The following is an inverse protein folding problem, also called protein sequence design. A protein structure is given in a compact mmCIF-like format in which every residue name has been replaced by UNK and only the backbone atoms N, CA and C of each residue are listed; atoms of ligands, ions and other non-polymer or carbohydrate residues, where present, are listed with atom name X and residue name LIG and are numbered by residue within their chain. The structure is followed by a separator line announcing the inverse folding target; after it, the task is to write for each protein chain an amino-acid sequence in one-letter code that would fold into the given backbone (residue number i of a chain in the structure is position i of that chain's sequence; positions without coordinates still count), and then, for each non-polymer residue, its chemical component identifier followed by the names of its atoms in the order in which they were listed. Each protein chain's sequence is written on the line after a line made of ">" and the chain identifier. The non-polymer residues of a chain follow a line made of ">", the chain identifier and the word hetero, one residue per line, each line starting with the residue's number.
data_IF_477873780725
#
_entry.id   IF_477873780725
#
_cell.length_a   1.000
_cell.length_b   1.000
_cell.length_c   1.000
_cell.angle_alpha   90.00
_cell.angle_beta   90.00
_cell.angle_gamma   90.00
#
_symmetry.space_group_name_H-M   'P 1'
#
loop_
_entity.id
_entity.type
_entity.pdbx_description
1 polymer ?
#
# COMPACT_ATOMS: atom_id res chain seq x y z
N UNK A 1 8.94 30.82 5.63
CA UNK A 1 7.90 31.87 5.00
C UNK A 1 8.57 33.15 4.85
N UNK A 2 9.33 33.31 4.66
CA UNK A 2 10.52 34.34 4.26
C UNK A 2 11.38 34.30 2.94
N UNK A 3 11.43 34.29 1.34
CA UNK A 3 11.78 34.93 0.88
C UNK A 3 11.16 35.23 -0.34
N UNK A 4 10.23 35.51 -0.62
CA UNK A 4 9.75 35.67 -2.23
C UNK A 4 9.60 37.35 -2.64
N UNK A 5 10.72 38.11 -2.01
CA UNK A 5 10.77 39.39 -1.54
C UNK A 5 12.01 39.73 -2.57
N UNK A 6 12.94 39.15 -2.74
CA UNK A 6 14.18 39.65 -3.64
C UNK A 6 13.98 39.53 -5.46
N UNK A 7 12.60 39.26 -5.84
CA UNK A 7 12.29 39.30 -7.03
C UNK A 7 12.08 40.39 -7.84
N UNK A 8 12.40 41.60 -6.86
CA UNK A 8 11.93 43.06 -7.35
C UNK A 8 13.27 44.01 -7.46
N UNK A 9 14.17 43.88 -7.55
CA UNK A 9 15.68 44.70 -7.80
C UNK A 9 16.04 44.21 -8.84
N UNK A 10 15.57 44.84 -10.07
CA UNK A 10 16.18 45.29 -11.41
C UNK A 10 17.52 44.42 -11.62
N UNK A 11 17.55 43.90 -12.58
CA UNK A 11 18.67 43.15 -13.06
C UNK A 11 18.82 44.70 -14.07
N UNK A 12 20.76 44.49 -13.57
CA UNK A 12 21.06 45.33 -15.04
C UNK A 12 21.42 44.29 -16.44
N UNK A 13 21.22 45.07 -17.58
CA UNK A 13 21.50 44.29 -18.80
C UNK A 13 22.85 43.58 -19.29
N UNK A 14 22.99 42.71 -18.64
CA UNK A 14 23.80 41.41 -18.57
C UNK A 14 23.60 40.42 -18.49
N UNK A 15 23.35 39.67 -19.28
CA UNK A 15 22.25 37.98 -18.99
C UNK A 15 23.24 37.24 -18.44
N UNK A 16 23.34 37.27 -16.85
CA UNK A 16 23.60 35.69 -16.55
C UNK A 16 22.38 35.17 -17.16
N UNK A 17 22.89 33.67 -17.36
CA UNK A 17 21.88 33.09 -18.32
C UNK A 17 21.07 32.03 -17.30
N UNK A 18 19.81 32.09 -17.05
CA UNK A 18 18.90 32.07 -15.78
C UNK A 18 18.91 30.44 -15.41
N UNK A 19 19.09 29.84 -16.51
CA UNK A 19 19.68 28.29 -16.15
C UNK A 19 20.73 27.61 -15.81
N UNK A 20 22.20 28.89 -16.53
CA UNK A 20 23.19 28.58 -15.39
C UNK A 20 23.03 29.10 -14.38
N UNK A 21 22.49 29.58 -13.69
CA UNK A 21 21.96 30.12 -12.04
C UNK A 21 21.27 28.88 -11.65
N UNK A 22 20.45 28.84 -12.41
CA UNK A 22 19.62 27.22 -11.62
C UNK A 22 20.75 26.07 -11.84
N UNK A 23 21.30 25.73 -12.32
CA UNK A 23 22.45 24.71 -12.34
C UNK A 23 23.38 24.58 -11.19
N UNK A 24 23.72 26.15 -11.07
CA UNK A 24 24.84 26.14 -10.02
C UNK A 24 23.86 26.39 -8.50
N UNK A 25 22.71 25.80 -8.63
CA UNK A 25 21.72 25.95 -7.38
C UNK A 25 21.81 24.63 -6.99
N UNK A 26 21.32 23.86 -8.63
CA UNK A 26 20.50 22.04 -8.08
C UNK A 26 21.90 21.92 -8.66
N UNK A 27 23.69 22.18 -8.79
CA UNK A 27 24.64 21.11 -9.20
C UNK A 27 25.03 19.57 -8.83
N UNK A 28 24.78 19.84 -7.69
CA UNK A 28 24.88 18.21 -7.10
C UNK A 28 23.83 17.47 -7.55
N UNK A 29 22.31 17.85 -7.57
CA UNK A 29 21.41 17.06 -8.42
C UNK A 29 21.33 16.97 -9.65
N UNK A 30 22.30 17.64 -10.45
CA UNK A 30 22.32 17.34 -12.04
C UNK A 30 23.37 17.31 -11.85
N UNK A 31 24.43 16.86 -11.77
CA UNK A 31 25.56 16.33 -11.32
C UNK A 31 25.33 14.94 -11.55
N UNK A 32 24.62 14.24 -10.57
CA UNK A 32 24.68 12.85 -10.42
C UNK A 32 23.58 11.82 -10.74
N UNK A 33 22.48 12.80 -11.47
CA UNK A 33 21.20 12.39 -12.71
C UNK A 33 21.85 11.93 -13.51
N UNK A 34 21.56 10.33 -13.51
CA UNK A 34 21.70 9.22 -14.58
C UNK A 34 20.82 9.47 -15.90
N UNK A 35 19.77 10.25 -15.90
CA UNK A 35 18.76 10.55 -16.91
C UNK A 35 18.44 11.79 -16.70
N UNK A 36 17.46 13.05 -17.81
CA UNK A 36 16.72 14.11 -17.40
C UNK A 36 15.58 13.90 -16.51
N UNK A 37 15.20 12.83 -16.20
CA UNK A 37 14.09 12.47 -15.66
C UNK A 37 14.17 12.77 -14.25
N UNK A 38 15.43 12.46 -13.84
CA UNK A 38 15.90 12.67 -12.20
C UNK A 38 16.00 13.91 -11.64
N UNK A 39 16.31 14.67 -13.30
CA UNK A 39 16.48 15.93 -12.50
C UNK A 39 15.70 16.87 -12.86
N UNK A 40 14.00 16.11 -13.23
CA UNK A 40 12.34 16.63 -13.79
C UNK A 40 12.06 16.79 -12.12
N UNK A 41 12.24 15.51 -11.71
CA UNK A 41 11.33 14.64 -10.59
C UNK A 41 12.29 15.69 -9.27
N UNK A 42 13.91 16.16 -9.19
CA UNK A 42 14.24 17.23 -8.21
C UNK A 42 14.12 18.24 -8.10
N UNK A 43 13.96 18.70 -9.57
CA UNK A 43 13.39 20.27 -10.02
C UNK A 43 11.95 20.20 -9.05
N UNK A 44 11.08 18.74 -9.28
CA UNK A 44 9.54 19.28 -8.93
C UNK A 44 9.62 19.27 -7.25
N UNK A 45 10.59 18.51 -6.42
CA UNK A 45 10.82 17.79 -5.37
C UNK A 45 11.47 19.12 -4.48
N UNK A 46 12.01 20.50 -5.25
CA UNK A 46 12.61 21.64 -4.56
C UNK A 46 11.60 22.62 -5.33
N UNK A 47 9.92 22.54 -5.52
CA UNK A 47 9.21 23.32 -5.55
C UNK A 47 9.24 23.76 -7.19
N UNK A 48 9.84 23.19 -8.13
CA UNK A 48 9.58 23.68 -9.37
C UNK A 48 8.42 23.67 -10.20
N UNK A 49 8.19 23.88 -10.68
CA UNK A 49 6.65 23.92 -11.79
C UNK A 49 6.62 24.23 -12.85
N UNK A 50 5.75 23.44 -13.89
CA UNK A 50 5.72 23.98 -15.47
C UNK A 50 5.66 25.34 -15.43
N UNK A 51 4.99 26.26 -14.60
CA UNK A 51 4.96 26.93 -14.44
C UNK A 51 6.08 28.33 -14.06
N UNK A 52 6.87 27.48 -13.20
CA UNK A 52 8.36 28.11 -12.93
C UNK A 52 9.12 27.73 -14.05
N UNK A 53 9.04 26.76 -14.74
CA UNK A 53 9.64 26.35 -15.66
C UNK A 53 9.44 27.53 -16.93
N UNK A 54 8.59 27.69 -16.95
CA UNK A 54 8.31 29.13 -18.14
C UNK A 54 8.55 30.47 -17.89
N UNK A 55 9.37 30.37 -17.06
CA UNK A 55 9.86 31.79 -16.34
C UNK A 55 11.80 31.05 -16.88
N UNK A 56 11.84 30.45 -16.89
CA UNK A 56 13.20 29.99 -17.37
C UNK A 56 13.29 29.77 -19.32
N UNK A 57 12.06 30.05 -19.70
CA UNK A 57 11.92 30.17 -20.69
C UNK A 57 11.84 28.90 -21.80
N UNK A 58 11.58 27.55 -21.19
CA UNK A 58 11.24 26.44 -20.96
C UNK A 58 9.78 26.34 -21.14
N UNK A 59 9.24 25.20 -21.77
CA UNK A 59 7.94 24.65 -22.22
C UNK A 59 7.28 24.57 -20.70
N UNK A 60 8.31 23.52 -20.37
CA UNK A 60 7.65 22.41 -18.93
C UNK A 60 8.97 21.96 -18.35
N UNK A 61 8.66 21.82 -16.56
CA UNK A 61 10.01 21.20 -16.29
C UNK A 61 10.80 19.94 -16.84
N UNK A 62 10.29 19.28 -17.79
CA UNK A 62 10.70 18.23 -18.38
C UNK A 62 11.85 19.03 -19.44
N UNK A 63 11.37 19.57 -20.28
CA UNK A 63 12.36 20.30 -21.05
C UNK A 63 13.49 21.12 -20.29
N UNK A 64 12.86 21.27 -19.33
CA UNK A 64 13.55 22.20 -18.60
C UNK A 64 14.91 21.50 -18.54
N UNK A 65 14.43 19.71 -17.59
CA UNK A 65 15.20 19.21 -17.08
C UNK A 65 16.15 18.37 -18.26
N UNK A 66 15.65 18.57 -19.26
CA UNK A 66 16.21 18.24 -20.65
C UNK A 66 17.90 19.12 -20.96
N UNK A 67 17.43 19.99 -20.99
CA UNK A 67 18.57 21.39 -21.03
C UNK A 67 19.55 21.53 -20.11
N UNK A 68 19.21 20.92 -18.70
CA UNK A 68 20.38 21.04 -17.76
C UNK A 68 20.93 19.41 -18.09
N UNK A 69 19.75 18.57 -18.31
CA UNK A 69 21.11 17.40 -18.46
C UNK A 69 22.09 17.56 -19.65
N UNK A 70 21.62 18.33 -20.60
CA UNK A 70 22.88 19.01 -22.11
C UNK A 70 23.45 19.65 -21.90
N UNK A 71 23.72 20.60 -20.65
CA UNK A 71 24.58 21.39 -19.84
C UNK A 71 25.73 20.92 -19.16
N UNK A 72 24.99 20.14 -18.73
CA UNK A 72 26.49 19.41 -17.72
C UNK A 72 27.25 18.66 -18.48
N UNK A 73 28.73 18.86 -18.17
CA UNK A 73 29.70 18.08 -18.80
C UNK A 73 29.68 16.65 -17.96
N UNK A 74 29.20 15.51 -19.08
CA UNK A 74 29.53 14.38 -18.46
C UNK A 74 30.66 14.06 -18.77
N UNK A 75 31.71 13.52 -18.34
CA UNK A 75 32.61 12.54 -18.96
C UNK A 75 32.21 11.46 -19.88
N UNK A 76 32.53 11.68 -21.14
CA UNK A 76 32.54 10.09 -21.39
C UNK A 76 33.52 9.30 -21.19
N UNK A 77 33.15 9.26 -19.59
CA UNK A 77 33.84 7.93 -19.64
C UNK A 77 33.08 6.52 -19.93
N UNK A 78 33.87 5.40 -20.47
CA UNK A 78 33.16 4.07 -21.12
C UNK A 78 32.71 3.73 -20.22
N UNK A 79 31.30 3.38 -20.75
CA UNK A 79 29.91 3.03 -20.21
C UNK A 79 30.11 2.39 -19.05
N UNK A 80 30.56 3.27 -17.73
CA UNK A 80 30.56 2.25 -16.06
C UNK A 80 29.67 1.04 -16.27
N UNK A 81 30.80 0.30 -16.44
CA UNK A 81 29.86 -0.84 -16.87
C UNK A 81 28.54 -0.93 -16.17
N UNK A 82 27.45 -1.30 -16.37
CA UNK A 82 26.41 -1.24 -15.69
C UNK A 82 26.44 -2.33 -14.46
N UNK A 83 26.06 -1.82 -13.00
CA UNK A 83 26.27 -2.32 -12.30
C UNK A 83 25.89 -3.96 -12.49
N UNK A 84 26.29 -4.73 -12.69
CA UNK A 84 26.08 -5.92 -13.67
C UNK A 84 24.66 -6.04 -13.63
N UNK A 85 24.05 -5.87 -14.55
CA UNK A 85 22.14 -5.80 -14.74
C UNK A 85 22.52 -7.76 -14.55
N UNK A 86 22.39 -8.29 -13.29
CA UNK A 86 22.47 -8.91 -13.19
C UNK A 86 21.37 -9.78 -14.26
N UNK A 87 21.58 -10.46 -15.12
CA UNK A 87 20.81 -11.34 -16.39
C UNK A 87 19.25 -11.33 -15.57
N UNK A 88 18.13 -11.03 -16.21
CA UNK A 88 17.29 -11.07 -15.50
C UNK A 88 16.61 -12.82 -15.39
N UNK A 89 17.09 -13.13 -14.55
CA UNK A 89 16.88 -14.90 -14.43
C UNK A 89 15.85 -14.71 -12.82
N UNK A 90 14.73 -15.03 -12.78
CA UNK A 90 13.53 -14.50 -13.65
C UNK A 90 11.95 -13.91 -13.18
N UNK A 91 11.11 -13.82 -13.90
CA UNK A 91 10.23 -13.24 -13.62
C UNK A 91 9.60 -14.74 -12.85
N UNK A 92 9.75 -15.55 -13.13
CA UNK A 92 9.52 -16.86 -12.09
C UNK A 92 9.82 -17.32 -10.93
N UNK A 93 11.31 -16.25 -10.27
CA UNK A 93 10.86 -16.85 -8.71
C UNK A 93 10.17 -15.63 -8.18
N UNK A 94 10.00 -14.63 -8.57
CA UNK A 94 8.96 -13.78 -7.77
C UNK A 94 7.33 -14.23 -7.93
N UNK A 95 7.06 -14.71 -9.05
CA UNK A 95 5.99 -15.26 -9.90
C UNK A 95 5.52 -16.46 -8.27
N UNK A 96 6.75 -17.65 -8.43
CA UNK A 96 6.69 -18.80 -7.22
C UNK A 96 6.22 -18.02 -5.26
N UNK A 97 6.99 -17.04 -5.68
CA UNK A 97 7.29 -16.23 -4.09
C UNK A 97 6.04 -15.86 -3.92
N UNK A 98 4.84 -15.05 -5.08
CA UNK A 98 3.71 -14.43 -4.70
C UNK A 98 2.53 -15.58 -4.53
N UNK A 99 2.72 -16.64 -4.76
CA UNK A 99 1.92 -18.25 -4.74
C UNK A 99 2.20 -18.45 -3.57
N UNK A 100 3.11 -18.38 -2.99
CA UNK A 100 3.74 -18.92 -1.69
C UNK A 100 2.53 -18.71 -0.63
N UNK A 101 2.05 -17.69 -0.03
CA UNK A 101 0.90 -17.20 0.95
C UNK A 101 0.14 -17.95 0.95
N UNK A 102 -0.79 -18.01 -0.58
CA UNK A 102 -1.85 -18.57 -0.77
C UNK A 102 -2.10 -20.13 -0.65
N UNK A 103 -0.56 -20.50 -1.14
CA UNK A 103 -0.56 -22.16 -1.32
C UNK A 103 -0.58 -22.51 0.51
N UNK A 104 0.33 -21.92 1.22
CA UNK A 104 0.23 -22.47 2.63
C UNK A 104 -0.66 -22.16 3.07
N UNK A 105 -1.68 -20.91 3.13
CA UNK A 105 -2.81 -20.75 3.63
C UNK A 105 -3.76 -21.90 3.15
N UNK A 106 -3.96 -22.20 2.08
CA UNK A 106 -4.94 -23.00 1.69
C UNK A 106 -4.53 -24.80 2.55
N UNK A 107 -3.00 -24.98 1.98
CA UNK A 107 -2.54 -26.11 3.17
C UNK A 107 -2.96 -25.96 4.76
N UNK A 108 -2.82 -25.06 5.04
CA UNK A 108 -3.18 -25.17 6.53
C UNK A 108 -4.23 -25.19 6.88
N UNK A 109 -5.76 -24.52 6.05
CA UNK A 109 -6.62 -24.66 5.77
C UNK A 109 -7.36 -26.02 6.15
N UNK A 110 -6.71 -26.83 4.87
CA UNK A 110 -6.91 -28.33 4.39
C UNK A 110 -6.35 -29.31 5.94
N UNK A 111 -4.97 -28.56 6.22
CA UNK A 111 -4.83 -29.61 7.45
C UNK A 111 -5.16 -29.71 8.33
N UNK A 112 -6.26 -28.18 8.94
CA UNK A 112 -6.55 -27.98 9.86
C UNK A 112 -7.93 -28.51 10.07
N UNK A 113 -8.67 -28.75 9.07
CA UNK A 113 -10.05 -29.91 8.79
C UNK A 113 -10.00 -30.71 8.45
N UNK A 114 -8.60 -32.06 8.61
CA UNK A 114 -8.14 -33.36 8.28
C UNK A 114 -7.63 -33.62 10.25
N UNK A 115 -7.38 -32.33 11.11
CA UNK A 115 -6.53 -32.82 12.19
C UNK A 115 -7.63 -32.38 13.36
N UNK A 116 -7.77 -32.89 14.72
CA UNK A 116 -8.41 -33.31 15.77
C UNK A 116 -7.56 -33.15 16.88
N UNK A 117 -7.89 -32.34 18.13
CA UNK A 117 -7.57 -32.16 19.27
C UNK A 117 -6.42 -31.56 19.14
N UNK A 118 -5.55 -31.75 19.65
CA UNK A 118 -3.92 -31.28 20.15
C UNK A 118 -3.37 -30.77 19.33
N UNK A 119 -3.46 -31.93 18.09
CA UNK A 119 -2.72 -31.70 16.94
C UNK A 119 -3.28 -30.42 15.90
N UNK A 120 -4.25 -29.73 15.80
CA UNK A 120 -5.41 -28.96 15.63
C UNK A 120 -4.57 -27.81 15.89
N UNK A 121 -3.53 -27.77 17.60
CA UNK A 121 -3.16 -26.40 17.99
C UNK A 121 -1.65 -26.24 17.12
N UNK A 122 -1.16 -27.19 17.25
CA UNK A 122 0.47 -27.42 16.67
C UNK A 122 0.02 -27.16 15.21
N UNK A 123 -1.22 -27.95 13.93
CA UNK A 123 -1.07 -27.65 12.82
C UNK A 123 -1.12 -25.53 12.75
N UNK A 124 -2.26 -25.57 13.10
CA UNK A 124 -2.47 -23.85 13.39
C UNK A 124 -1.66 -22.99 13.99
N UNK A 125 -0.63 -23.13 14.65
CA UNK A 125 0.79 -22.40 15.26
C UNK A 125 1.72 -22.75 14.15
N UNK A 126 1.80 -23.79 13.27
CA UNK A 126 3.07 -24.13 12.59
C UNK A 126 2.48 -23.46 10.91
N UNK A 127 1.37 -23.48 10.74
CA UNK A 127 0.64 -22.65 9.32
C UNK A 127 0.59 -21.27 9.70
N UNK A 128 0.18 -20.62 10.90
CA UNK A 128 0.52 -19.00 11.03
C UNK A 128 2.02 -18.98 10.79
N UNK A 129 3.33 -19.72 11.63
CA UNK A 129 4.31 -19.46 11.11
C UNK A 129 4.77 -18.91 9.51
N UNK A 130 4.50 -20.73 9.32
CA UNK A 130 4.64 -20.65 8.05
C UNK A 130 4.29 -19.39 6.85
N UNK A 131 2.67 -19.04 6.94
CA UNK A 131 2.31 -18.17 6.04
C UNK A 131 3.04 -16.97 6.11
N UNK A 132 3.09 -16.37 7.59
CA UNK A 132 3.74 -15.29 7.84
C UNK A 132 5.08 -15.16 7.44
N UNK A 133 6.04 -16.14 7.51
CA UNK A 133 7.17 -15.86 6.96
C UNK A 133 7.51 -16.10 5.26
N UNK A 134 6.04 -16.56 4.71
CA UNK A 134 5.81 -16.66 3.27
C UNK A 134 5.69 -15.41 2.56
N UNK A 135 4.84 -14.78 3.62
CA UNK A 135 4.24 -12.95 3.20
C UNK A 135 5.59 -12.06 3.31
N UNK A 136 6.36 -12.76 4.62
CA UNK A 136 6.91 -11.56 4.25
C UNK A 136 8.91 -11.73 3.91
N UNK A 137 8.41 -12.52 3.14
CA UNK A 137 9.24 -13.42 2.35
C UNK A 137 9.30 -12.18 0.61
N UNK A 138 7.69 -12.82 0.25
CA UNK A 138 7.25 -12.28 -0.70
C UNK A 138 6.84 -10.73 -0.92
N UNK A 139 7.03 -10.13 0.46
CA UNK A 139 6.71 -8.81 0.58
C UNK A 139 8.43 -7.78 0.66
N UNK A 140 9.21 -8.92 1.07
CA UNK A 140 10.80 -8.43 0.78
C UNK A 140 11.18 -8.60 -0.16
N UNK A 141 11.26 -9.92 -1.00
CA UNK A 141 11.66 -10.16 -2.51
C UNK A 141 11.35 -9.62 -3.65
N UNK A 142 9.71 -9.19 -3.53
CA UNK A 142 9.30 -8.77 -4.68
C UNK A 142 8.83 -7.15 -5.18
N UNK A 143 8.37 -7.00 -6.08
CA UNK A 143 8.48 -5.49 -7.01
C UNK A 143 7.48 -4.63 -5.71
N UNK A 144 6.75 -5.72 -4.56
CA UNK A 144 6.43 -4.91 -3.66
C UNK A 144 7.36 -4.36 -2.52
N UNK A 145 8.74 -4.72 -2.83
CA UNK A 145 9.89 -4.58 -1.91
C UNK A 145 10.00 -3.01 -2.03
N UNK A 146 9.57 -2.45 -0.43
CA UNK A 146 9.84 -1.23 -0.03
C UNK A 146 11.62 -1.12 -0.26
N UNK A 147 11.94 -0.37 -0.80
CA UNK A 147 13.31 0.04 -1.46
C UNK A 147 14.07 0.73 -0.48
N UNK A 148 13.18 1.32 0.32
CA UNK A 148 14.21 1.70 1.61
C UNK A 148 15.16 0.70 2.70
N UNK A 149 16.30 0.84 2.66
CA UNK A 149 17.05 0.14 3.98
C UNK A 149 16.78 0.39 4.99
N UNK A 150 15.99 1.18 5.75
CA UNK A 150 15.35 1.09 6.86
C UNK A 150 14.32 0.20 7.02
N UNK A 151 14.93 -0.82 8.19
CA UNK A 151 13.95 -1.55 8.27
C UNK A 151 12.59 -1.72 9.29
N UNK A 152 11.85 -2.01 8.28
CA UNK A 152 10.58 -1.98 8.74
C UNK A 152 10.24 -2.00 10.23
N UNK A 153 9.85 -0.90 10.83
CA UNK A 153 9.06 -1.21 12.03
C UNK A 153 8.06 -1.90 12.76
N UNK A 154 8.38 -2.94 13.71
CA UNK A 154 7.65 -4.04 14.14
C UNK A 154 6.22 -3.72 14.45
N UNK A 155 6.21 -2.55 14.45
CA UNK A 155 4.81 -1.54 14.54
C UNK A 155 3.82 -1.92 13.56
N UNK A 156 3.63 -1.92 12.47
CA UNK A 156 3.10 -1.43 11.13
C UNK A 156 2.26 -3.28 11.07
N UNK A 157 3.42 -4.21 11.10
CA UNK A 157 3.03 -5.60 10.79
C UNK A 157 2.25 -5.78 12.02
N UNK A 158 2.61 -5.51 13.39
CA UNK A 158 1.65 -5.64 13.98
C UNK A 158 0.04 -5.54 14.03
N UNK A 159 0.11 -3.76 13.38
CA UNK A 159 -1.74 -3.50 13.02
C UNK A 159 -2.08 -4.32 12.26
N UNK A 160 -1.27 -4.79 10.42
CA UNK A 160 -1.99 -5.99 9.64
C UNK A 160 -2.18 -7.07 10.18
N UNK A 161 -1.51 -8.04 11.39
CA UNK A 161 -1.74 -8.66 12.07
C UNK A 161 -2.87 -9.17 13.04
N UNK A 162 -3.26 -7.82 13.70
CA UNK A 162 -4.33 -7.62 14.21
C UNK A 162 -5.76 -7.10 12.93
N UNK A 163 -5.81 -6.49 12.24
CA UNK A 163 -6.53 -6.64 11.05
C UNK A 163 -7.18 -7.78 10.62
N UNK A 164 -6.02 -8.82 10.28
CA UNK A 164 -6.53 -10.03 10.24
C UNK A 164 -6.97 -10.77 10.96
N UNK A 165 -6.61 -10.77 12.23
CA UNK A 165 -6.96 -11.18 13.01
C UNK A 165 -8.65 -10.97 13.46
N UNK A 166 -8.88 -9.70 13.38
CA UNK A 166 -10.16 -8.71 13.46
C UNK A 166 -11.16 -9.69 12.23
N UNK A 167 -10.26 -9.99 10.91
CA UNK A 167 -11.07 -10.20 9.80
C UNK A 167 -11.37 -11.61 9.82
N UNK A 168 -10.57 -12.69 10.71
CA UNK A 168 -11.04 -13.87 10.98
C UNK A 168 -11.88 -14.29 12.24
N UNK A 169 -11.52 -13.75 13.31
CA UNK A 169 -12.29 -13.80 14.65
C UNK A 169 -13.68 -12.62 15.10
N UNK A 170 -12.99 -11.44 14.38
CA UNK A 170 -14.05 -10.36 15.09
C UNK A 170 -15.72 -10.25 14.60
N UNK A 171 -15.77 -10.85 13.69
CA UNK A 171 -17.49 -10.83 13.10
C UNK A 171 -18.05 -11.96 13.91
N UNK A 172 -17.22 -13.13 14.22
CA UNK A 172 -17.99 -14.35 14.82
C UNK A 172 -18.17 -13.51 16.20
N UNK A 173 -16.84 -13.11 17.07
CA UNK A 173 -17.03 -12.15 18.48
C UNK A 173 -17.97 -11.72 18.69
N UNK A 174 -18.48 -10.84 18.01
CA UNK A 174 -19.25 -9.37 17.61
C UNK A 174 -20.63 -9.99 17.50
N UNK A 175 -21.08 -10.86 17.02
CA UNK A 175 -22.03 -12.07 16.72
C UNK A 175 -22.87 -12.23 18.39
N UNK A 176 -21.41 -13.42 18.93
CA UNK A 176 -21.95 -13.75 20.39
C UNK A 176 -21.96 -13.09 21.38
N UNK A 177 -20.51 -11.67 21.27
CA UNK A 177 -21.18 -10.86 22.09
C UNK A 177 -22.23 -10.44 22.34
N UNK A 178 -23.15 -10.12 20.91
CA UNK A 178 -24.28 -9.49 21.41
C UNK A 178 -25.54 -10.40 21.79
N UNK A 179 -25.36 -11.36 21.56
CA UNK A 179 -26.44 -12.53 21.93
C UNK A 179 -26.67 -13.23 23.70
N UNK A 180 -25.49 -12.44 24.21
CA UNK A 180 -25.54 -13.09 25.08
C UNK A 180 -23.76 -13.59 25.82
N UNK A 181 -22.93 -13.54 25.04
CA UNK A 181 -21.42 -14.01 25.15
C UNK A 181 -20.75 -15.48 24.95
N UNK A 182 -19.47 -15.40 24.31
CA UNK A 182 -18.96 -16.74 24.15
C UNK A 182 -19.17 -17.35 25.43
N UNK A 183 -20.14 -18.71 25.12
CA UNK A 183 -19.87 -19.54 26.11
C UNK A 183 -18.04 -20.66 26.50
N UNK A 184 -17.84 -20.29 25.22
CA UNK A 184 -16.54 -21.37 25.06
C UNK A 184 -15.48 -20.55 24.30
N UNK A 185 -14.04 -21.15 24.42
CA UNK A 185 -13.54 -20.28 23.45
C UNK A 185 -13.28 -20.77 22.26
N UNK A 186 -12.85 -20.15 21.12
CA UNK A 186 -12.70 -20.68 19.64
C UNK A 186 -11.94 -21.97 19.25
N UNK A 187 -13.55 -22.81 19.13
CA UNK A 187 -12.94 -24.34 18.99
C UNK A 187 -12.48 -24.46 17.59
N UNK A 188 -12.30 -23.71 16.80
CA UNK A 188 -11.62 -23.54 15.38
C UNK A 188 -12.67 -23.89 13.96
N UNK A 189 -13.73 -24.60 14.51
CA UNK A 189 -14.91 -24.86 14.07
C UNK A 189 -15.82 -23.58 13.32
N UNK A 190 -16.67 -23.56 12.09
CA UNK A 190 -17.25 -22.57 11.68
C UNK A 190 -18.67 -22.99 12.23
N UNK A 191 -19.14 -23.93 13.10
CA UNK A 191 -20.29 -24.17 14.06
C UNK A 191 -20.12 -24.09 15.06
N UNK A 192 -18.63 -23.88 15.85
CA UNK A 192 -18.96 -23.67 17.37
C UNK A 192 -19.64 -22.02 17.73
N UNK A 193 -19.82 -22.22 19.15
CA UNK A 193 -19.77 -20.73 20.01
C UNK A 193 -19.50 -19.45 19.49
N UNK A 194 -18.54 -19.70 19.05
CA UNK A 194 -17.56 -18.89 18.01
C UNK A 194 -16.84 -18.90 16.79
N UNK A 195 -17.74 -18.94 15.68
CA UNK A 195 -17.31 -19.61 14.49
C UNK A 195 -16.45 -19.06 13.78
N UNK A 196 -15.27 -18.82 13.20
CA UNK A 196 -14.04 -18.76 12.46
C UNK A 196 -14.31 -18.63 10.73
N UNK A 197 -14.14 -17.30 10.51
CA UNK A 197 -14.65 -17.11 8.97
C UNK A 197 -12.53 -17.19 8.13
N UNK A 198 -12.25 -18.89 8.01
CA UNK A 198 -11.22 -18.42 7.10
C UNK A 198 -11.29 -18.00 5.41
N UNK A 199 -12.85 -18.37 5.37
CA UNK A 199 -12.57 -17.95 3.70
C UNK A 199 -12.00 -16.61 3.22
N UNK A 200 -12.03 -15.21 3.81
CA UNK A 200 -11.94 -13.39 3.96
C UNK A 200 -10.14 -14.07 3.78
N UNK A 201 -9.43 -14.55 4.99
CA UNK A 201 -8.07 -14.72 4.89
C UNK A 201 -7.22 -15.50 4.17
N UNK A 202 -8.14 -16.66 3.44
CA UNK A 202 -7.54 -17.40 2.38
C UNK A 202 -7.57 -16.56 1.43
N UNK A 203 -8.40 -16.21 0.72
CA UNK A 203 -8.78 -14.83 -0.29
C UNK A 203 -8.18 -13.67 -0.52
N UNK A 204 -7.55 -13.21 0.99
CA UNK A 204 -6.18 -12.40 0.94
C UNK A 204 -4.75 -13.11 1.05
N UNK A 205 -4.70 -13.82 1.64
CA UNK A 205 -3.42 -14.43 0.85
C UNK A 205 -3.21 -14.88 -0.36
N UNK A 206 -4.45 -15.65 -0.97
CA UNK A 206 -4.04 -15.52 -2.67
C UNK A 206 -4.01 -14.39 -3.06
N UNK A 207 -4.56 -13.18 -2.69
CA UNK A 207 -4.34 -11.64 -2.78
C UNK A 207 -3.16 -10.84 -3.71
N UNK A 208 -2.21 -12.21 -3.04
CA UNK A 208 -0.80 -11.70 -2.97
C UNK A 208 -0.36 -11.29 -4.23
N UNK A 209 -0.88 -12.98 -5.00
CA UNK A 209 -0.23 -13.14 -6.51
C UNK A 209 -1.25 -11.56 -7.95
N UNK A 210 -2.05 -11.56 -7.58
CA UNK A 210 -2.85 -10.59 -8.27
C UNK A 210 -1.75 -8.74 -7.54
N UNK A 211 -2.13 -8.50 -6.29
CA UNK A 211 -1.41 -7.47 -5.43
C UNK A 211 -0.17 -6.88 -6.37
N UNK A 212 0.82 -7.91 -6.36
CA UNK A 212 2.02 -8.15 -6.90
C UNK A 212 2.03 -7.86 -8.54
N UNK A 213 1.29 -9.00 -9.56
CA UNK A 213 1.02 -7.61 -11.34
C UNK A 213 0.51 -6.87 -11.43
N UNK A 214 -0.48 -6.13 -10.33
CA UNK A 214 -1.23 -4.95 -10.60
C UNK A 214 -0.30 -4.03 -10.31
N UNK A 215 0.73 -3.93 -9.36
CA UNK A 215 1.86 -3.14 -9.14
C UNK A 215 2.58 -2.94 -9.75
N UNK A 216 3.12 -4.32 -10.38
CA UNK A 216 3.94 -4.26 -12.13
C UNK A 216 3.26 -3.60 -12.97
N UNK A 217 1.90 -3.64 -13.39
CA UNK A 217 1.18 -3.35 -14.81
C UNK A 217 1.12 -1.54 -14.20
N UNK A 218 0.77 -0.89 -12.78
CA UNK A 218 0.98 -0.07 -12.50
C UNK A 218 2.47 0.83 -13.00
N UNK A 219 3.61 0.26 -12.14
CA UNK A 219 4.75 0.70 -12.39
C UNK A 219 5.11 0.59 -14.13
N UNK A 220 4.74 0.06 -14.89
CA UNK A 220 5.16 -0.41 -16.35
C UNK A 220 4.14 0.42 -17.22
N UNK A 221 3.39 1.21 -16.65
CA UNK A 221 2.08 2.20 -16.77
C UNK A 221 2.61 3.51 -16.72
N UNK A 222 3.37 3.68 -15.47
CA UNK A 222 4.02 5.31 -15.21
C UNK A 222 4.95 5.20 -16.18
N UNK A 223 6.04 4.09 -16.26
CA UNK A 223 7.42 4.63 -17.34
C UNK A 223 7.07 4.88 -18.55
N UNK A 224 5.60 4.22 -19.17
CA UNK A 224 5.33 4.42 -20.67
C UNK A 224 4.94 5.32 -20.47
N UNK A 225 4.23 6.56 -19.25
CA UNK A 225 3.52 7.74 -19.51
C UNK A 225 4.41 9.00 -19.68
N UNK A 226 5.53 8.38 -18.62
CA UNK A 226 6.41 9.39 -18.19
C UNK A 226 7.28 9.66 -19.45
N UNK A 227 7.65 8.44 -20.27
CA UNK A 227 8.36 8.79 -21.45
C UNK A 227 7.21 9.67 -23.05
N UNK A 228 6.18 9.70 -22.25
CA UNK A 228 5.31 10.01 -23.50
C UNK A 228 5.00 11.62 -23.10
N UNK A 229 4.98 11.95 -21.95
CA UNK A 229 3.96 12.85 -21.24
C UNK A 229 5.56 14.12 -21.30
N UNK A 230 4.81 15.72 -21.94
CA UNK A 230 5.65 16.80 -22.12
C UNK A 230 5.53 17.48 -20.64
N UNK A 231 4.56 17.57 -20.25
CA UNK A 231 4.52 18.38 -18.78
C UNK A 231 3.91 17.47 -17.48
N UNK A 232 4.15 18.08 -16.11
CA UNK A 232 3.94 17.36 -14.86
C UNK A 232 2.06 17.44 -14.81
N UNK A 233 1.56 18.10 -15.34
CA UNK A 233 -0.07 18.67 -15.32
C UNK A 233 -0.45 17.18 -16.10
N UNK A 234 -0.46 16.99 -17.83
CA UNK A 234 -0.32 15.68 -18.43
C UNK A 234 -0.11 15.03 -17.65
N UNK A 235 1.01 14.64 -16.87
CA UNK A 235 1.72 13.03 -16.65
C UNK A 235 0.76 13.22 -15.72
N UNK A 236 0.02 13.66 -14.52
CA UNK A 236 -0.81 13.66 -12.90
C UNK A 236 -1.97 13.42 -13.71
N UNK A 237 -2.36 13.57 -15.03
CA UNK A 237 -3.47 13.56 -15.31
C UNK A 237 -3.65 12.15 -15.96
N UNK A 238 -2.70 11.86 -16.42
CA UNK A 238 -2.59 10.38 -17.36
C UNK A 238 -3.03 9.30 -16.17
N UNK A 239 -1.69 9.71 -15.03
CA UNK A 239 -1.92 8.62 -14.03
C UNK A 239 -2.87 8.27 -13.03
N UNK A 240 -3.56 9.43 -13.01
CA UNK A 240 -5.01 8.97 -11.79
C UNK A 240 -6.31 8.16 -12.50
N UNK A 241 -6.68 7.88 -13.66
CA UNK A 241 -7.20 7.25 -14.62
C UNK A 241 -6.32 5.34 -13.98
N UNK A 242 -5.11 5.34 -14.92
CA UNK A 242 -4.17 4.14 -14.60
C UNK A 242 -4.51 3.75 -13.07
N UNK A 243 -4.30 4.55 -12.00
CA UNK A 243 -4.41 4.21 -10.63
C UNK A 243 -5.27 3.20 -10.12
N UNK A 244 -6.79 4.23 -10.49
CA UNK A 244 -7.84 3.87 -10.16
C UNK A 244 -8.67 2.42 -10.97
N UNK A 245 -7.90 2.23 -11.95
CA UNK A 245 -8.08 1.05 -13.08
C UNK A 245 -7.15 -0.25 -12.41
N UNK A 246 -6.19 -0.20 -12.07
CA UNK A 246 -5.43 -0.47 -11.28
C UNK A 246 -5.75 -1.19 -10.11
N UNK A 247 -6.01 -0.12 -9.24
CA UNK A 247 -6.97 -0.42 -7.93
C UNK A 247 -8.27 -1.52 -8.61
N UNK A 248 -8.90 -0.84 -8.65
CA UNK A 248 -10.64 -1.39 -9.36
C UNK A 248 -10.15 -2.80 -9.73
N UNK A 249 -9.26 -3.16 -10.47
CA UNK A 249 -8.82 -4.49 -10.94
C UNK A 249 -8.42 -5.50 -10.07
N UNK A 250 -7.52 -4.67 -8.98
CA UNK A 250 -7.43 -5.70 -7.42
C UNK A 250 -8.43 -5.95 -6.94
N UNK A 251 -9.44 -5.41 -6.69
CA UNK A 251 -10.52 -5.01 -6.05
C UNK A 251 -11.72 -6.38 -6.76
N UNK A 252 -11.91 -6.65 -8.03
CA UNK A 252 -12.30 -7.51 -8.92
C UNK A 252 -11.34 -9.08 -8.70
N UNK A 253 -10.24 -8.87 -8.00
CA UNK A 253 -9.85 -10.66 -8.40
C UNK A 253 -9.80 -10.64 -7.23
N UNK A 254 -10.26 -9.73 -5.84
CA UNK A 254 -10.29 -10.45 -4.20
C UNK A 254 -11.70 -10.60 -4.57
N UNK A 255 -12.83 -10.06 -5.16
CA UNK A 255 -13.84 -10.31 -5.07
C UNK A 255 -13.93 -11.79 -5.88
N UNK A 256 -13.59 -12.46 -6.48
CA UNK A 256 -13.58 -13.75 -7.57
C UNK A 256 -12.70 -14.57 -6.17
N UNK A 257 -11.81 -14.23 -5.93
CA UNK A 257 -11.04 -15.18 -5.12
C UNK A 257 -11.89 -15.14 -4.07
N UNK A 258 -12.49 -14.44 -3.39
CA UNK A 258 -13.66 -14.81 -2.51
C UNK A 258 -14.62 -15.51 -2.54
N UNK A 259 -15.48 -15.64 -3.64
CA UNK A 259 -16.55 -15.71 -3.79
C UNK A 259 -16.18 -17.50 -4.02
N UNK A 260 -14.64 -17.76 -4.95
CA UNK A 260 -14.43 -19.14 -4.99
C UNK A 260 -14.03 -19.71 -3.46
N UNK A 261 -13.35 -18.95 -2.76
CA UNK A 261 -13.16 -19.60 -1.40
C UNK A 261 -14.27 -19.46 -0.53
N UNK A 262 -15.38 -18.44 -0.50
CA UNK A 262 -16.73 -18.97 0.15
C UNK A 262 -17.40 -20.40 -0.58
N UNK A 263 -17.57 -20.82 -1.76
CA UNK A 263 -17.92 -21.65 -2.33
C UNK A 263 -17.59 -23.17 -1.92
N UNK A 264 -16.20 -22.62 -1.75
CA UNK A 264 -14.93 -23.83 -1.91
C UNK A 264 -15.29 -24.62 -0.35
N UNK A 265 -15.24 -23.60 0.96
CA UNK A 265 -14.96 -23.77 2.23
C UNK A 265 -16.92 -23.87 2.91
N UNK A 266 -17.91 -23.70 1.71
CA UNK A 266 -19.15 -23.13 2.62
C UNK A 266 -19.44 -22.33 3.56
N UNK A 267 -18.48 -21.02 3.67
CA UNK A 267 -18.91 -19.88 4.70
C UNK A 267 -19.76 -18.96 3.57
N UNK A 268 -20.06 -17.78 4.02
CA UNK A 268 -20.73 -17.09 4.14
C UNK A 268 -20.06 -15.95 3.12
N UNK A 269 -20.64 -15.46 2.15
CA UNK A 269 -19.44 -14.47 1.34
C UNK A 269 -20.01 -13.11 2.04
N UNK A 270 -19.02 -12.91 3.12
CA UNK A 270 -18.09 -11.42 3.21
C UNK A 270 -18.14 -10.48 2.51
N UNK A 271 -18.35 -10.36 1.53
CA UNK A 271 -17.81 -9.06 0.09
C UNK A 271 -17.69 -7.89 0.45
N UNK A 272 -17.77 -6.92 1.22
CA UNK A 272 -18.04 -5.94 1.76
C UNK A 272 -16.80 -5.77 2.63
N UNK A 273 -16.74 -6.31 3.80
CA UNK A 273 -15.23 -6.15 4.44
C UNK A 273 -14.31 -6.87 4.12
N UNK A 274 -14.26 -7.73 3.21
CA UNK A 274 -13.22 -8.42 2.74
C UNK A 274 -12.29 -7.53 1.69
N UNK A 275 -13.21 -7.04 0.48
CA UNK A 275 -12.63 -5.96 -0.08
C UNK A 275 -12.19 -4.56 0.27
N UNK A 276 -12.42 -3.94 1.65
CA UNK A 276 -12.41 -2.85 2.30
C UNK A 276 -11.23 -2.75 2.93
N UNK A 277 -10.69 -4.28 3.15
CA UNK A 277 -9.67 -4.75 4.19
C UNK A 277 -8.65 -4.77 3.21
N UNK A 278 -8.89 -5.43 2.08
CA UNK A 278 -8.16 -5.88 1.01
C UNK A 278 -7.26 -4.64 -0.12
N UNK A 279 -8.49 -3.42 -0.02
CA UNK A 279 -8.07 -2.08 -0.52
C UNK A 279 -7.53 -1.32 0.31
N UNK A 280 -7.61 -1.57 1.66
CA UNK A 280 -6.50 -0.76 2.50
C UNK A 280 -5.15 -1.58 2.77
N UNK A 281 -5.13 -2.97 2.88
CA UNK A 281 -3.40 -3.44 2.39
C UNK A 281 -2.84 -3.41 1.51
N UNK A 282 -3.46 -3.48 0.13
CA UNK A 282 -2.79 -2.63 -1.05
C UNK A 282 -2.45 -1.39 -1.24
N UNK A 283 -3.27 -0.68 -0.82
CA UNK A 283 -2.99 1.30 -0.82
C UNK A 283 -2.03 0.98 0.00
N UNK A 284 -2.17 0.57 1.22
CA UNK A 284 -0.58 0.78 2.50
C UNK A 284 0.56 0.08 1.83
N UNK A 285 0.58 -0.57 0.83
CA UNK A 285 1.51 -1.55 0.64
C UNK A 285 1.97 -0.45 -0.25
N UNK A 286 1.47 -0.22 -1.47
CA UNK A 286 1.86 0.50 -2.70
C UNK A 286 2.32 1.97 -2.60
N UNK A 287 2.14 2.34 -1.52
CA UNK A 287 2.51 3.77 -0.63
C UNK A 287 3.39 3.47 0.19
N UNK A 288 3.90 2.76 0.75
CA UNK A 288 4.82 2.19 0.98
C UNK A 288 6.51 1.87 0.74
N UNK A 289 5.91 1.44 -0.50
CA UNK A 289 6.84 0.82 -1.56
C UNK A 289 7.57 2.23 -2.11
N UNK A 290 6.95 3.21 -2.93
CA UNK A 290 7.34 4.61 -2.86
C UNK A 290 7.65 5.29 -2.17
N UNK A 291 8.19 5.08 -0.60
CA UNK A 291 8.57 5.55 0.20
C UNK A 291 7.97 6.53 1.26
N UNK A 292 6.49 6.35 0.76
CA UNK A 292 5.28 6.90 1.73
C UNK A 292 5.45 6.16 3.11
N UNK A 293 5.90 6.38 3.63
CA UNK A 293 5.52 4.95 5.06
C UNK A 293 4.81 5.76 6.44
N UNK A 294 4.66 6.87 6.15
CA UNK A 294 3.75 7.92 7.30
C UNK A 294 2.13 7.45 7.46
N UNK A 295 1.94 7.99 6.16
CA UNK A 295 0.61 7.78 6.21
C UNK A 295 -0.30 6.42 5.93
N UNK A 296 0.10 5.39 5.81
CA UNK A 296 -0.52 4.15 5.54
C UNK A 296 -0.11 3.47 7.21
N UNK A 297 0.90 4.19 8.08
CA UNK A 297 0.96 3.78 9.33
C UNK A 297 0.23 4.16 10.43
N UNK A 298 -0.10 5.51 9.87
CA UNK A 298 -1.35 6.27 11.01
C UNK A 298 -2.77 5.54 10.67
N UNK A 299 -2.86 5.30 9.51
CA UNK A 299 -4.38 4.86 9.12
C UNK A 299 -4.52 3.55 9.73
N UNK A 300 -3.57 2.36 9.27
CA UNK A 300 -3.71 0.82 9.93
C UNK A 300 -3.77 1.36 11.18
N UNK A 301 -3.00 2.30 11.96
CA UNK A 301 -2.96 2.32 13.51
C UNK A 301 -4.65 2.21 13.80
N UNK A 302 -5.13 3.83 13.35
CA UNK A 302 -5.90 4.47 13.72
C UNK A 302 -7.59 3.59 13.24
N UNK A 303 -7.68 2.64 12.09
CA UNK A 303 -8.55 1.77 12.21
C UNK A 303 -8.49 0.19 12.95
N UNK A 304 -6.89 0.02 13.58
CA UNK A 304 -7.11 -1.41 13.97
C UNK A 304 -7.84 -0.89 15.57
N UNK A 305 -7.23 0.45 15.72
CA UNK A 305 -7.35 0.96 17.30
C UNK A 305 -9.24 0.93 17.34
N UNK A 306 -10.15 1.49 16.57
CA UNK A 306 -11.01 1.45 16.12
C UNK A 306 -12.02 0.42 16.59
N UNK A 307 -11.44 -0.85 15.46
CA UNK A 307 -11.96 -2.10 15.90
C UNK A 307 -11.97 -2.26 17.38
N UNK A 308 -10.26 -2.55 17.81
CA UNK A 308 -10.07 -2.77 18.79
C UNK A 308 -10.96 -1.84 20.74
N UNK A 309 -11.30 -0.51 20.03
CA UNK A 309 -11.99 -0.30 21.06
C UNK A 309 -13.64 -0.72 20.77
N UNK A 310 -13.89 -0.86 19.83
CA UNK A 310 -15.41 -1.14 19.45
C UNK A 310 -15.65 -2.54 20.48
N UNK A 311 -14.81 -3.53 20.01
CA UNK A 311 -15.21 -4.59 21.26
C UNK A 311 -15.08 -4.59 22.15
N UNK A 312 -13.89 -3.61 23.12
CA UNK A 312 -13.43 -3.18 24.24
C UNK A 312 -14.55 -2.49 24.87
N UNK A 313 -15.63 -1.57 24.07
CA UNK A 313 -16.83 -1.07 24.80
C UNK A 313 -18.27 -1.86 24.34
N UNK A 314 -17.99 -3.49 23.86
CA UNK A 314 -19.02 -4.18 24.11
C UNK A 314 -18.92 -5.03 25.41
N UNK A 315 -17.57 -5.46 25.66
CA UNK A 315 -16.86 -5.78 27.22
C UNK A 315 -17.71 -5.16 28.40
N UNK A 316 -16.71 -4.05 27.96
CA UNK A 316 -17.01 -2.99 29.26
C UNK A 316 -18.87 -3.10 29.18
N UNK A 317 -19.35 -2.70 28.60
CA UNK A 317 -21.11 -2.55 28.59
C UNK A 317 -21.38 -3.55 29.69
N UNK A 318 -20.79 -5.21 29.75
CA UNK A 318 -21.31 -6.03 30.92
C UNK A 318 -21.08 -5.37 32.05
N UNK A 319 -20.56 -4.29 32.70
CA UNK A 319 -19.96 -3.73 34.03
C UNK A 319 -21.77 -3.29 34.28
N UNK A 320 -22.03 -3.64 35.36
CA UNK A 320 -23.08 -2.75 35.96
C UNK A 320 -23.35 -1.37 35.70
N UNK A 321 -23.87 -0.41 34.88
CA UNK A 321 -24.23 0.95 34.96
C UNK A 321 -23.57 1.57 33.51
N UNK A 322 -23.08 0.23 32.88
CA UNK A 322 -22.36 0.48 31.51
C UNK A 322 -22.98 0.25 30.09
N UNK A 323 -24.11 -0.47 30.14
CA UNK A 323 -25.37 -0.26 28.60
C UNK A 323 -24.67 0.29 27.73
N UNK A 324 -25.41 1.54 28.29
CA UNK A 324 -25.44 2.89 27.46
C UNK A 324 -23.79 3.10 26.64
N UNK A 325 -22.67 2.32 26.85
CA UNK A 325 -21.51 2.22 25.92
C UNK A 325 -21.64 1.20 25.08
N UNK A 326 -22.52 0.05 24.93
CA UNK A 326 -22.93 -0.56 23.94
C UNK A 326 -23.72 -0.32 22.85
N UNK A 327 -24.83 0.28 23.21
CA UNK A 327 -25.75 1.21 22.11
C UNK A 327 -25.36 1.61 21.12
N UNK A 328 -24.35 2.41 20.37
CA UNK A 328 -24.13 2.51 19.23
C UNK A 328 -23.90 1.23 18.45
N UNK A 329 -23.09 0.24 18.89
CA UNK A 329 -22.74 -0.51 18.42
C UNK A 329 -23.91 -1.70 17.94
N UNK A 330 -24.85 -2.02 19.35
CA UNK A 330 -25.83 -2.61 18.61
C UNK A 330 -26.86 -2.12 17.92
N UNK A 331 -27.06 -1.01 17.52
CA UNK A 331 -28.07 -0.04 17.07
C UNK A 331 -27.60 -0.30 15.63
N UNK A 332 -26.30 0.33 15.40
CA UNK A 332 -25.58 -0.57 14.02
C UNK A 332 -25.67 -2.04 13.67
N UNK A 333 -25.55 -3.10 14.54
CA UNK A 333 -25.30 -4.01 14.15
C UNK A 333 -26.53 -4.29 13.86
N UNK A 334 -27.94 -3.96 14.53
CA UNK A 334 -29.00 -4.48 14.54
C UNK A 334 -29.52 -4.23 13.27
N UNK A 335 -29.15 -2.55 12.28
CA UNK A 335 -29.70 -2.12 11.56
C UNK A 335 -29.18 -2.69 9.95
N UNK A 336 -27.77 -2.99 10.21
CA UNK A 336 -26.67 -3.34 8.55
C UNK A 336 -26.10 -3.92 8.66
N UNK A 337 -26.11 -5.26 10.27
CA UNK A 337 -25.27 -6.75 10.21
C UNK A 337 -23.81 -6.30 11.17
N UNK A 338 -23.56 -7.19 11.72
CA UNK A 338 -22.40 -7.43 12.40
C UNK A 338 -20.85 -6.69 11.18
N UNK A 339 -21.15 -7.76 9.72
CA UNK A 339 -20.10 -7.19 8.78
C UNK A 339 -20.10 -5.26 8.98
N UNK A 340 -20.94 -4.07 9.41
CA UNK A 340 -20.83 -2.97 9.01
C UNK A 340 -19.88 -2.16 9.70
N UNK A 341 -19.05 -2.91 10.81
CA UNK A 341 -18.06 -2.24 11.34
C UNK A 341 -16.53 -1.94 10.78
N UNK A 342 -16.27 -3.68 10.30
CA UNK A 342 -15.12 -3.45 9.33
C UNK A 342 -15.36 -2.79 8.41
N UNK A 343 -16.93 -3.29 7.67
CA UNK A 343 -16.65 -2.47 6.08
C UNK A 343 -16.42 -0.60 6.17
N UNK A 344 -16.88 -0.05 7.27
CA UNK A 344 -17.45 1.37 7.20
C UNK A 344 -16.10 1.64 7.94
N UNK A 345 -14.83 0.70 8.36
CA UNK A 345 -13.50 1.59 9.01
C UNK A 345 -12.54 1.11 8.06
N UNK A 346 -12.56 -0.31 7.98
CA UNK A 346 -11.70 -0.14 6.66
C UNK A 346 -11.81 0.44 5.23
N UNK A 347 -13.20 0.96 5.09
CA UNK A 347 -13.31 1.47 3.76
C UNK A 347 -13.13 3.24 3.74
N UNK A 348 -13.49 3.64 5.16
CA UNK A 348 -13.32 4.94 4.93
C UNK A 348 -11.44 5.29 5.08
N UNK A 349 -10.91 4.05 5.77
CA UNK A 349 -9.46 4.52 5.63
C UNK A 349 -9.00 3.83 4.04
N UNK A 350 -9.66 3.01 3.25
CA UNK A 350 -9.16 2.60 2.00
C UNK A 350 -9.55 3.46 1.03
N UNK A 351 -10.52 4.38 1.23
CA UNK A 351 -10.74 6.14 0.76
C UNK A 351 -9.58 6.77 0.85
N UNK A 352 -9.26 7.01 2.10
CA UNK A 352 -8.61 8.20 2.17
C UNK A 352 -7.24 8.00 1.55
N UNK A 353 -6.95 6.51 1.86
CA UNK A 353 -5.45 6.41 1.33
C UNK A 353 -5.62 6.34 -0.28
N UNK A 354 -6.68 6.45 -0.67
CA UNK A 354 -6.74 5.96 -2.15
C UNK A 354 -6.52 7.49 -2.33
N UNK A 355 -7.19 9.25 -1.87
CA UNK A 355 -7.34 10.22 -2.15
C UNK A 355 -6.03 10.73 -1.72
N UNK A 356 -4.83 10.27 -0.78
CA UNK A 356 -3.37 9.92 -0.58
C UNK A 356 -2.84 9.90 -1.55
N UNK A 357 -3.12 8.67 -2.28
CA UNK A 357 -2.31 8.06 -2.99
C UNK A 357 -2.10 8.63 -4.64
N UNK A 358 -3.67 8.98 -5.06
CA UNK A 358 -3.73 9.56 -5.92
C UNK A 358 -3.46 11.24 -5.97
N UNK A 359 -2.75 11.81 -5.32
CA UNK A 359 -2.31 12.98 -4.78
C UNK A 359 -0.31 12.38 -4.93
N UNK A 360 -0.36 12.18 -4.28
CA UNK A 360 1.45 11.55 -4.03
C UNK A 360 2.31 10.54 -5.17
N UNK A 361 1.16 10.06 -5.70
CA UNK A 361 2.04 9.12 -6.55
C UNK A 361 1.93 9.66 -7.85
N UNK A 362 0.90 10.88 -8.25
CA UNK A 362 0.74 11.66 -9.68
C UNK A 362 2.20 12.16 -9.52
N UNK A 363 2.75 12.06 -8.45
CA UNK A 363 4.25 13.63 -8.59
C UNK A 363 5.29 12.72 -9.02
N UNK A 364 6.52 13.39 -10.39
CA UNK A 364 7.14 12.75 -10.97
C UNK A 364 8.34 12.18 -9.89
N UNK A 365 8.56 12.95 -8.46
CA UNK A 365 9.27 13.37 -8.06
C UNK A 365 9.44 11.83 -6.40
N UNK A 366 8.03 11.09 -6.76
CA UNK A 366 7.67 9.89 -6.35
C UNK A 366 7.85 8.95 -7.26
N UNK A 367 8.37 8.53 -8.09
CA UNK A 367 9.41 7.34 -8.86
C UNK A 367 10.58 7.34 -9.03
N UNK A 368 11.29 8.16 -8.41
CA UNK A 368 12.44 8.39 -8.39
C UNK A 368 13.29 7.26 -6.86
N UNK A 369 14.38 7.66 -7.07
CA UNK A 369 14.72 6.56 -5.79
C UNK A 369 15.51 7.91 -4.67
N UNK A 370 15.20 8.15 -3.55
CA UNK A 370 15.94 9.06 -3.00
C UNK A 370 17.23 9.22 -2.83
N UNK A 371 17.93 9.76 -3.39
CA UNK A 371 19.49 10.18 -3.10
C UNK A 371 20.34 9.97 -1.99
N UNK A 372 21.06 8.72 -1.89
CA UNK A 372 21.51 8.01 -0.37
C UNK A 372 21.93 9.18 0.04
N UNK A 373 21.41 10.09 1.55
CA UNK A 373 22.10 11.40 2.21
C UNK A 373 23.02 10.68 2.44
N UNK A 374 24.47 11.53 2.32
CA UNK A 374 26.15 11.10 2.61
C UNK A 374 26.21 11.73 4.12
#
# INVERSE_FOLDING_TARGET
>A
MTDLGELNRSTPPGAADPVKALLHRHRDLCEQAVDPLEIAAGLEAHGITDRTAARFRHRDVFSLAEELYARVPRDDAPPRPAPATTSPRPRAGWTVLTLLPGALCVATVTALRLTHGQTRLYVAATGILAVTLALRAALRRGPLSARSDIPPRSATASWTCWLLGYALLGDGLLGTAVTGGPDGLPDGTAEGDWPLTVAPVVALALSCAPAAWTAHLFAARVRRRLASSRGLEDFSASVRPALIGVFALFLGAVAVLLTVTSELLDEPLALPPTLALGGLLFLARLLTVHGFTHAPRVILTVTATAQATALATLFAARLPGCDALATPLQTLTTAWNPAALPTLTCGTAALTLLIHASRKLTRASAHISPEPRR
#
